data_IF_983352592524
#
_entry.id   IF_983352592524
#
_cell.length_a   1.000
_cell.length_b   1.000
_cell.length_c   1.000
_cell.angle_alpha   90.00
_cell.angle_beta   90.00
_cell.angle_gamma   90.00
#
_symmetry.space_group_name_H-M   'P 1'
#
loop_
_entity.id
_entity.type
_entity.pdbx_description
1 polymer ?
#
# COMPACT_ATOMS: atom_id res chain seq x y z
N UNK A 1 49.34 41.46 39.57
CA UNK A 1 48.22 41.02 40.14
C UNK A 1 46.62 41.22 39.88
N UNK A 2 46.72 42.53 39.23
CA UNK A 2 45.34 42.85 38.75
C UNK A 2 45.01 42.49 36.91
N UNK A 3 46.41 42.30 36.57
CA UNK A 3 46.54 42.22 34.64
C UNK A 3 45.82 40.35 34.83
N UNK A 4 46.29 39.62 35.72
CA UNK A 4 45.87 37.95 35.64
C UNK A 4 44.57 38.18 36.01
N UNK A 5 43.87 38.91 37.06
CA UNK A 5 42.50 39.05 37.34
C UNK A 5 41.36 39.36 36.15
N UNK A 6 41.90 40.30 35.12
CA UNK A 6 41.18 40.77 34.24
C UNK A 6 41.47 39.41 33.17
N UNK A 7 42.47 38.92 32.96
CA UNK A 7 42.67 37.94 32.16
C UNK A 7 41.99 36.71 32.40
N UNK A 8 42.07 36.61 34.14
CA UNK A 8 40.86 35.10 33.66
C UNK A 8 39.37 35.27 33.86
N UNK A 9 39.16 36.72 33.99
CA UNK A 9 37.43 37.20 34.00
C UNK A 9 37.11 37.06 32.63
N UNK A 10 37.69 37.57 31.09
CA UNK A 10 37.65 37.49 29.82
C UNK A 10 37.77 36.12 29.20
N UNK A 11 38.59 34.98 29.69
CA UNK A 11 38.53 33.93 29.45
C UNK A 11 37.39 32.76 30.24
N UNK A 12 36.82 33.43 31.18
CA UNK A 12 35.42 32.96 31.90
C UNK A 12 34.17 33.25 31.15
N UNK A 13 34.03 34.76 30.77
CA UNK A 13 33.51 35.27 30.08
C UNK A 13 33.27 34.66 28.61
N UNK A 14 34.60 34.58 27.73
CA UNK A 14 34.15 34.08 26.47
C UNK A 14 33.63 32.40 26.76
N UNK A 15 34.34 31.95 27.87
CA UNK A 15 33.52 30.40 27.86
C UNK A 15 32.11 30.84 27.65
N UNK A 16 32.08 31.02 28.83
CA UNK A 16 30.53 31.53 28.81
C UNK A 16 29.63 31.95 27.68
N UNK A 17 29.98 32.75 27.06
CA UNK A 17 29.55 33.51 25.88
C UNK A 17 29.63 32.11 25.16
N UNK A 18 30.28 31.16 24.37
CA UNK A 18 30.32 30.33 23.93
C UNK A 18 29.56 29.20 23.92
N UNK A 19 29.36 28.89 25.33
CA UNK A 19 28.12 28.05 25.88
C UNK A 19 27.05 28.47 25.62
N UNK A 20 26.74 29.60 25.89
CA UNK A 20 25.40 30.07 25.55
C UNK A 20 25.14 30.23 24.09
N UNK A 21 26.29 30.43 23.42
CA UNK A 21 25.74 30.60 21.66
C UNK A 21 25.49 29.18 21.13
N UNK A 22 26.25 27.70 21.96
CA UNK A 22 26.13 26.57 22.26
C UNK A 22 24.53 26.06 21.92
N UNK A 23 23.95 26.22 23.39
CA UNK A 23 22.61 26.35 23.75
C UNK A 23 21.77 26.64 22.84
N UNK A 24 21.81 28.08 22.33
CA UNK A 24 20.94 28.63 21.71
C UNK A 24 20.84 27.99 20.38
N UNK A 25 22.17 27.56 19.65
CA UNK A 25 22.12 26.76 18.86
C UNK A 25 21.85 25.39 19.08
N UNK A 26 21.85 24.93 20.09
CA UNK A 26 21.07 23.39 20.08
C UNK A 26 19.48 23.57 20.08
N UNK A 27 18.86 24.60 21.09
CA UNK A 27 17.47 24.87 21.28
C UNK A 27 16.94 25.54 19.89
N UNK A 28 17.89 26.29 18.86
CA UNK A 28 17.12 26.28 17.37
C UNK A 28 17.20 25.21 17.16
N UNK A 29 18.04 24.06 17.18
CA UNK A 29 17.65 22.97 16.14
C UNK A 29 17.12 22.07 16.72
N UNK A 30 16.67 22.24 18.06
CA UNK A 30 15.40 21.77 18.34
C UNK A 30 14.12 21.86 18.04
N UNK A 31 13.99 23.20 18.16
CA UNK A 31 12.80 24.18 18.07
C UNK A 31 12.32 23.68 16.19
N UNK A 32 13.61 23.82 15.12
CA UNK A 32 13.64 23.42 14.17
C UNK A 32 12.90 21.89 13.44
N UNK A 33 13.24 21.13 14.80
CA UNK A 33 12.86 19.54 14.69
C UNK A 33 11.34 19.60 15.14
N UNK A 34 10.99 20.33 15.71
CA UNK A 34 9.43 20.71 15.78
C UNK A 34 8.53 20.95 14.91
N UNK A 35 9.31 21.62 13.58
CA UNK A 35 8.22 22.59 12.91
C UNK A 35 8.10 21.77 11.60
N UNK A 36 8.39 19.99 11.96
CA UNK A 36 7.67 18.79 10.74
C UNK A 36 6.41 18.06 11.22
N UNK A 37 5.29 18.79 12.44
CA UNK A 37 4.80 18.62 12.15
C UNK A 37 3.82 17.93 11.03
N UNK A 38 2.74 17.37 10.96
CA UNK A 38 2.01 16.59 10.28
C UNK A 38 1.20 17.05 9.93
N UNK A 39 0.84 17.90 8.59
CA UNK A 39 -0.06 19.08 8.43
C UNK A 39 -1.95 18.27 7.91
N UNK A 40 -1.43 16.54 7.55
CA UNK A 40 -2.25 15.82 7.35
C UNK A 40 -2.97 15.23 8.61
N UNK A 41 -4.33 15.58 8.36
CA UNK A 41 -5.16 14.45 9.21
C UNK A 41 -5.41 13.05 8.88
N UNK A 42 -5.56 12.97 8.10
CA UNK A 42 -5.34 11.54 7.53
C UNK A 42 -4.64 11.33 5.97
N UNK A 43 -4.48 9.70 5.80
CA UNK A 43 -4.37 9.93 4.09
C UNK A 43 -4.41 8.68 3.59
N UNK A 44 -5.20 8.30 2.57
CA UNK A 44 -5.70 6.92 1.69
C UNK A 44 -5.00 7.11 0.80
N UNK A 45 -4.15 6.20 0.53
CA UNK A 45 -3.60 5.89 -1.41
C UNK A 45 -4.42 4.40 -1.64
N UNK A 46 -4.25 3.98 -3.10
CA UNK A 46 -5.34 3.07 -3.48
C UNK A 46 -4.43 2.81 -5.06
N UNK A 47 -4.12 1.39 -5.23
CA UNK A 47 -3.42 0.67 -6.66
C UNK A 47 -4.88 0.02 -7.15
N UNK A 48 -4.88 -0.18 -8.11
CA UNK A 48 -6.20 -1.12 -9.05
C UNK A 48 -4.86 -2.33 -9.88
N UNK A 49 -3.72 -2.00 -9.52
CA UNK A 49 -2.71 -3.10 -10.15
C UNK A 49 -2.31 -2.06 -10.98
N UNK A 50 -0.97 -2.88 -11.50
CA UNK A 50 0.32 -2.55 -12.60
C UNK A 50 0.18 -3.67 -13.80
N UNK A 51 0.38 -2.98 -15.27
CA UNK A 51 0.74 -4.08 -15.92
C UNK A 51 0.65 -3.00 -17.61
N UNK A 52 0.29 -3.71 -18.53
CA UNK A 52 -0.23 -3.43 -19.83
C UNK A 52 -1.48 -2.74 -19.90
N UNK A 53 -1.48 -1.07 -20.60
CA UNK A 53 -2.47 -0.96 -20.11
C UNK A 53 -2.80 0.18 -21.76
N UNK A 54 -2.11 -0.41 -22.68
CA UNK A 54 -2.25 0.03 -23.52
C UNK A 54 -3.29 -0.19 -24.79
N UNK A 55 -4.19 1.50 -24.97
CA UNK A 55 -5.17 1.26 -25.49
C UNK A 55 -6.20 1.65 -24.59
N UNK A 56 -6.20 1.59 -23.35
CA UNK A 56 -7.09 2.15 -22.10
C UNK A 56 -7.26 3.59 -22.18
N UNK A 57 -6.39 4.30 -22.10
CA UNK A 57 -6.18 5.49 -21.91
C UNK A 57 -6.90 5.97 -23.19
N UNK A 58 -6.65 5.35 -24.56
CA UNK A 58 -7.94 5.99 -25.95
C UNK A 58 -9.32 5.66 -25.58
N UNK A 59 -9.39 5.15 -24.86
CA UNK A 59 -11.10 4.48 -24.61
C UNK A 59 -11.54 5.29 -23.57
N UNK A 60 -12.21 6.45 -23.76
CA UNK A 60 -13.03 7.59 -22.55
C UNK A 60 -13.85 6.62 -21.76
N UNK A 61 -14.83 5.78 -22.56
CA UNK A 61 -15.85 4.66 -21.57
C UNK A 61 -15.05 4.17 -20.69
N UNK A 62 -14.01 3.10 -20.89
CA UNK A 62 -13.53 2.26 -19.49
C UNK A 62 -12.78 2.94 -18.92
N UNK A 63 -12.04 4.10 -19.33
CA UNK A 63 -11.28 4.71 -18.55
C UNK A 63 -12.24 5.77 -17.68
N UNK A 64 -13.18 6.20 -17.77
CA UNK A 64 -14.40 6.65 -16.76
C UNK A 64 -14.68 5.14 -15.88
N UNK A 65 -15.15 4.59 -16.17
CA UNK A 65 -14.96 3.20 -15.03
C UNK A 65 -14.24 3.08 -14.35
N UNK A 66 -12.58 2.91 -14.17
CA UNK A 66 -11.82 2.70 -13.67
C UNK A 66 -11.57 3.95 -12.64
N UNK A 67 -11.55 5.18 -13.60
CA UNK A 67 -11.59 6.43 -12.52
C UNK A 67 -12.80 6.75 -11.58
N UNK A 68 -14.15 6.14 -12.19
CA UNK A 68 -15.36 6.21 -11.23
C UNK A 68 -14.74 4.87 -9.87
N UNK A 69 -14.05 3.90 -10.01
CA UNK A 69 -13.90 2.78 -9.59
C UNK A 69 -13.17 3.23 -8.44
N UNK A 70 -11.83 3.79 -8.83
CA UNK A 70 -10.82 4.75 -8.00
C UNK A 70 -11.05 5.36 -7.07
N UNK A 71 -12.25 6.45 -7.86
CA UNK A 71 -12.77 7.41 -6.47
C UNK A 71 -13.53 6.93 -5.91
N UNK A 72 -14.38 6.44 -6.37
CA UNK A 72 -15.27 5.15 -5.20
C UNK A 72 -14.83 4.40 -4.12
N UNK A 73 -13.52 3.90 -4.35
CA UNK A 73 -12.50 3.39 -2.98
C UNK A 73 -12.19 4.44 -2.60
N UNK A 74 -11.73 5.41 -2.67
CA UNK A 74 -10.97 6.72 -1.80
C UNK A 74 -12.57 6.85 -0.91
N UNK A 75 -13.09 7.62 -1.30
CA UNK A 75 -14.04 7.92 -0.83
C UNK A 75 -14.80 7.10 0.19
N UNK A 76 -15.21 6.11 0.28
CA UNK A 76 -15.19 4.49 0.99
C UNK A 76 -14.77 4.59 2.41
N UNK A 77 -13.04 4.75 1.85
CA UNK A 77 -11.92 4.90 3.36
C UNK A 77 -12.23 6.43 3.71
N UNK A 78 -12.14 7.55 3.34
CA UNK A 78 -12.66 8.74 3.28
C UNK A 78 -13.90 8.81 4.22
N UNK A 79 -15.18 8.21 3.96
CA UNK A 79 -16.02 7.69 5.17
C UNK A 79 -15.65 7.15 6.30
N UNK A 80 -14.73 6.09 6.27
CA UNK A 80 -14.51 5.55 7.91
C UNK A 80 -13.54 6.44 8.61
N UNK A 81 -12.30 7.18 7.80
CA UNK A 81 -11.95 7.89 8.47
C UNK A 81 -12.06 9.10 9.23
N UNK A 82 -13.08 9.78 8.58
CA UNK A 82 -13.98 11.00 8.83
C UNK A 82 -14.74 10.85 9.83
N UNK A 83 -15.24 9.24 9.75
CA UNK A 83 -16.27 9.22 11.39
C UNK A 83 -15.16 9.10 12.67
N UNK A 84 -13.99 8.66 12.30
CA UNK A 84 -13.21 8.52 13.44
C UNK A 84 -12.48 7.01 13.55
N UNK A 85 -13.05 6.22 12.51
CA UNK A 85 -12.13 4.62 12.38
C UNK A 85 -10.80 4.53 12.12
N UNK A 86 -10.28 3.72 12.74
CA UNK A 86 -8.87 3.21 12.75
C UNK A 86 -8.41 2.86 11.15
N UNK A 87 -7.10 2.78 10.79
CA UNK A 87 -6.08 2.44 9.56
C UNK A 87 -6.95 0.71 9.10
N UNK A 88 -7.25 0.25 9.74
CA UNK A 88 -7.45 -1.46 9.28
C UNK A 88 -8.78 -1.38 9.29
N UNK A 89 -9.51 -0.90 9.92
CA UNK A 89 -11.51 -0.58 8.89
C UNK A 89 -11.48 0.03 7.73
N UNK A 90 -10.40 0.87 7.32
CA UNK A 90 -10.41 1.73 6.08
C UNK A 90 -9.51 0.77 5.01
N UNK A 91 -8.96 0.33 5.29
CA UNK A 91 -8.19 -0.52 4.50
C UNK A 91 -8.91 -1.76 4.21
N UNK A 92 -9.68 -2.58 4.90
CA UNK A 92 -10.50 -3.57 4.96
C UNK A 92 -11.54 -2.83 3.81
N UNK A 93 -12.48 -1.45 4.24
CA UNK A 93 -13.49 -1.63 3.54
C UNK A 93 -13.34 -1.39 2.06
N UNK A 94 -11.99 -0.57 1.89
CA UNK A 94 -11.49 -0.08 0.24
C UNK A 94 -11.26 -1.45 -0.39
N UNK A 95 -10.60 -2.40 0.10
CA UNK A 95 -10.06 -3.73 -0.17
C UNK A 95 -11.39 -4.79 -0.77
N UNK A 96 -12.26 -4.68 0.34
CA UNK A 96 -13.47 -5.18 -0.16
C UNK A 96 -14.17 -4.72 -1.27
N UNK A 97 -14.19 -3.54 -1.44
CA UNK A 97 -14.39 -2.87 -2.11
C UNK A 97 -14.12 -3.55 -3.91
N UNK A 98 -13.06 -3.00 -3.92
CA UNK A 98 -12.14 -3.73 -4.70
C UNK A 98 -12.35 -5.43 -5.30
N UNK A 99 -12.57 -6.23 -4.19
CA UNK A 99 -12.88 -7.53 -4.30
C UNK A 99 -13.82 -7.35 -4.74
N UNK A 100 -14.96 -6.77 -4.29
CA UNK A 100 -16.52 -7.25 -5.29
C UNK A 100 -16.57 -6.24 -6.24
N UNK A 101 -15.30 -5.56 -7.35
CA UNK A 101 -15.63 -5.09 -8.62
C UNK A 101 -14.82 -5.72 -9.67
N UNK A 102 -15.35 -6.29 -10.52
CA UNK A 102 -15.07 -7.16 -11.65
C UNK A 102 -14.00 -6.49 -12.65
N UNK A 103 -13.70 -5.10 -12.32
CA UNK A 103 -12.19 -4.63 -13.24
C UNK A 103 -11.39 -4.70 -12.90
N UNK A 104 -11.20 -5.30 -11.36
CA UNK A 104 -9.48 -5.36 -10.68
C UNK A 104 -9.37 -7.24 -10.65
N UNK A 105 -8.13 -7.41 -10.49
CA UNK A 105 -7.62 -8.60 -10.16
C UNK A 105 -7.90 -8.90 -9.03
N UNK A 106 -9.14 -8.93 -8.27
CA UNK A 106 -8.89 -9.30 -6.50
C UNK A 106 -10.41 -9.52 -6.57
N UNK A 107 -10.65 -10.97 -5.97
CA UNK A 107 -12.47 -11.76 -5.87
C UNK A 107 -12.87 -11.54 -7.11
N UNK A 108 -13.98 -11.01 -7.42
CA UNK A 108 -14.59 -11.25 -8.22
C UNK A 108 -14.11 -10.25 -9.65
N UNK A 109 -13.54 -11.14 -10.50
CA UNK A 109 -12.38 -10.40 -11.59
C UNK A 109 -10.97 -11.08 -11.11
N UNK A 110 -10.57 -11.54 -10.57
CA UNK A 110 -9.68 -11.91 -10.54
C UNK A 110 -9.45 -13.23 -11.32
N UNK A 111 -8.13 -13.30 -11.95
CA UNK A 111 -7.52 -13.98 -13.31
C UNK A 111 -7.51 -15.63 -12.25
N UNK A 112 -7.73 -16.22 -13.49
CA UNK A 112 -7.59 -17.90 -13.16
C UNK A 112 -6.55 -18.98 -13.17
N UNK A 113 -6.58 -19.81 -12.84
CA UNK A 113 -5.51 -20.56 -12.95
C UNK A 113 -5.15 -21.57 -14.00
N UNK A 114 -4.29 -22.32 -14.42
CA UNK A 114 -4.51 -23.08 -15.64
C UNK A 114 -5.33 -23.95 -15.97
N UNK A 115 -5.75 -24.38 -14.64
CA UNK A 115 -6.83 -25.08 -14.85
C UNK A 115 -8.26 -24.49 -14.48
N UNK A 116 -8.71 -23.51 -14.36
CA UNK A 116 -9.91 -22.83 -15.57
C UNK A 116 -10.29 -22.48 -13.46
N UNK A 117 -9.50 -22.36 -12.59
CA UNK A 117 -10.26 -22.20 -10.98
C UNK A 117 -9.57 -20.64 -10.75
N UNK A 118 -10.48 -20.44 -9.51
CA UNK A 118 -9.24 -19.28 -8.94
C UNK A 118 -8.74 -19.06 -7.48
N UNK A 119 -7.94 -18.90 -7.08
CA UNK A 119 -6.96 -18.71 -6.20
C UNK A 119 -6.48 -17.40 -6.10
N UNK A 120 -7.00 -17.08 -4.56
CA UNK A 120 -6.87 -15.65 -3.98
C UNK A 120 -5.83 -15.55 -2.62
N UNK A 121 -5.68 -14.28 -2.58
CA UNK A 121 -4.56 -14.16 -1.75
C UNK A 121 -4.71 -12.63 -1.23
N UNK A 122 -4.32 -12.63 -0.07
CA UNK A 122 -4.23 -11.40 0.49
C UNK A 122 -3.85 -11.32 1.66
N UNK A 123 -3.25 -9.95 2.52
CA UNK A 123 -2.40 -9.50 3.64
C UNK A 123 -2.75 -8.22 3.89
N UNK A 124 -3.13 -8.05 5.59
CA UNK A 124 -3.32 -6.62 6.46
C UNK A 124 -1.42 -6.71 7.01
N UNK A 125 -1.30 -5.51 7.01
CA UNK A 125 -0.34 -5.03 8.17
C UNK A 125 -0.55 -3.60 9.03
N UNK A 126 0.11 -3.33 10.30
CA UNK A 126 -0.45 -2.73 11.27
C UNK A 126 1.12 -2.27 11.31
N UNK A 127 1.04 -0.62 11.02
CA UNK A 127 2.68 -0.39 11.43
C UNK A 127 2.86 -0.08 13.03
N UNK A 128 1.77 0.58 13.48
CA UNK A 128 1.97 0.48 15.04
C UNK A 128 2.82 -0.42 16.41
N UNK A 129 2.62 -1.89 15.52
CA UNK A 129 3.07 -2.85 16.35
C UNK A 129 3.50 -3.84 15.72
N UNK A 130 3.45 -3.88 14.45
CA UNK A 130 3.79 -4.94 13.53
C UNK A 130 3.23 -6.09 13.19
N UNK A 131 1.86 -5.70 14.14
CA UNK A 131 0.92 -7.08 13.45
C UNK A 131 0.48 -7.19 12.44
N UNK A 132 0.49 -8.71 12.07
CA UNK A 132 -0.03 -8.68 10.24
C UNK A 132 -0.92 -10.23 10.27
N UNK A 133 -1.55 -10.11 8.83
CA UNK A 133 -2.33 -11.16 9.13
C UNK A 133 -2.25 -11.50 7.61
N UNK A 134 -2.26 -12.36 7.14
CA UNK A 134 -1.87 -12.65 5.53
C UNK A 134 -2.68 -14.58 5.25
N UNK A 135 -3.26 -14.66 3.58
CA UNK A 135 -3.95 -15.85 3.55
C UNK A 135 -3.34 -16.17 2.02
N UNK A 136 -3.09 -17.27 1.60
CA UNK A 136 -2.79 -17.46 0.39
C UNK A 136 -3.80 -18.47 -0.03
N UNK A 137 -3.87 -19.03 -1.59
CA UNK A 137 -4.41 -19.99 -2.20
C UNK A 137 -6.07 -20.27 -2.12
N UNK A 138 -6.89 -19.30 -1.40
CA UNK A 138 -8.35 -19.53 -0.92
C UNK A 138 -9.08 -19.23 -2.01
N UNK A 139 -9.84 -20.47 -1.98
CA UNK A 139 -10.81 -20.71 -3.66
C UNK A 139 -11.95 -20.34 -2.77
N UNK A 140 -12.42 -20.37 -1.67
CA UNK A 140 -14.22 -20.47 -1.47
C UNK A 140 -14.72 -18.91 -0.26
N UNK A 141 -13.31 -18.06 0.16
CA UNK A 141 -13.83 -17.35 0.87
C UNK A 141 -13.80 -15.84 0.06
N UNK A 142 -15.03 -15.67 0.14
CA UNK A 142 -14.95 -14.47 -0.48
C UNK A 142 -14.87 -13.16 -0.65
N UNK A 143 -14.46 -12.77 0.79
CA UNK A 143 -13.31 -11.36 1.06
C UNK A 143 -12.09 -12.03 1.87
N UNK A 144 -11.27 -12.36 0.68
CA UNK A 144 -9.82 -12.60 1.13
C UNK A 144 -8.96 -11.28 2.28
N UNK A 145 -9.19 -10.29 2.05
CA UNK A 145 -8.90 -9.56 3.12
C UNK A 145 -9.32 -9.81 4.58
N UNK A 146 -10.38 -9.90 4.52
CA UNK A 146 -11.20 -10.50 6.24
C UNK A 146 -10.25 -11.18 6.66
N UNK A 147 -10.47 -12.45 6.34
CA UNK A 147 -9.72 -13.52 6.19
C UNK A 147 -8.38 -12.99 6.67
N UNK A 148 -7.37 -12.76 5.80
CA UNK A 148 -6.08 -11.88 6.70
C UNK A 148 -6.36 -11.14 7.61
N UNK A 149 -7.18 -10.09 7.94
CA UNK A 149 -7.58 -9.52 9.08
C UNK A 149 -7.64 -10.37 10.32
N UNK A 150 -8.15 -11.45 10.03
CA UNK A 150 -9.32 -12.75 11.17
C UNK A 150 -7.77 -13.13 12.11
N UNK A 151 -6.89 -13.69 10.54
CA UNK A 151 -5.06 -14.22 11.18
C UNK A 151 -4.98 -13.50 12.24
N UNK A 152 -4.42 -12.42 11.59
CA UNK A 152 -3.72 -11.28 12.34
C UNK A 152 -4.73 -11.04 14.09
N UNK A 153 -5.35 -11.03 14.13
CA UNK A 153 -6.72 -10.88 15.35
C UNK A 153 -7.21 -11.87 16.15
N UNK A 154 -7.26 -12.96 15.55
CA UNK A 154 -7.68 -14.31 16.11
C UNK A 154 -7.26 -15.66 15.86
N UNK A 155 -5.85 -15.48 15.70
CA UNK A 155 -5.08 -16.54 15.55
C UNK A 155 -3.61 -15.89 16.48
N UNK A 156 -2.49 -17.06 16.75
CA UNK A 156 -1.43 -17.01 16.67
C UNK A 156 -0.72 -16.74 15.67
N UNK A 157 -1.14 -16.93 14.47
CA UNK A 157 0.06 -17.28 13.03
C UNK A 157 -0.29 -15.91 12.39
N UNK A 158 0.46 -15.98 11.80
CA UNK A 158 0.67 -14.72 10.80
C UNK A 158 0.37 -14.89 9.23
N UNK A 159 0.34 -16.15 8.82
CA UNK A 159 -0.16 -16.71 7.56
C UNK A 159 -0.41 -17.93 7.39
N UNK A 160 -1.58 -18.13 6.96
CA UNK A 160 -2.41 -19.02 6.48
C UNK A 160 -2.59 -19.62 5.20
N UNK A 161 -2.79 -20.61 5.25
CA UNK A 161 -2.66 -20.85 3.79
C UNK A 161 -3.76 -22.58 3.21
N UNK A 162 -4.41 -22.50 1.86
CA UNK A 162 -5.09 -23.70 1.39
C UNK A 162 -6.31 -23.76 2.01
N UNK A 163 -6.66 -25.64 2.60
CA UNK A 163 -7.61 -25.84 2.77
C UNK A 163 -7.44 -25.37 4.33
N UNK A 164 -6.65 -25.12 4.90
CA UNK A 164 -6.53 -24.93 6.26
C UNK A 164 -7.23 -23.57 6.55
N UNK A 165 -6.54 -22.53 6.05
CA UNK A 165 -6.72 -21.07 5.54
C UNK A 165 -8.43 -20.99 5.89
N UNK A 166 -8.88 -21.81 4.47
CA UNK A 166 -10.42 -22.04 4.51
C UNK A 166 -11.18 -22.32 5.67
N UNK A 167 -11.06 -23.57 6.36
CA UNK A 167 -11.55 -24.07 7.65
C UNK A 167 -11.34 -23.11 8.75
N UNK A 168 -10.49 -22.33 8.54
CA UNK A 168 -10.49 -21.29 10.03
C UNK A 168 -11.24 -20.16 9.75
N UNK A 169 -11.10 -19.70 7.83
CA UNK A 169 -12.33 -18.55 7.41
C UNK A 169 -13.88 -19.03 7.96
N UNK A 170 -14.49 -20.34 7.82
CA UNK A 170 -14.97 -21.15 8.13
C UNK A 170 -16.08 -20.97 9.71
N UNK A 171 -14.76 -21.05 10.41
CA UNK A 171 -14.80 -21.55 12.09
C UNK A 171 -14.79 -20.05 12.14
N UNK A 172 -14.17 -18.60 11.88
CA UNK A 172 -14.45 -17.19 12.28
C UNK A 172 -15.62 -16.50 12.20
N UNK A 173 -16.64 -17.85 10.94
CA UNK A 173 -18.14 -17.28 10.34
C UNK A 173 -17.70 -16.08 9.43
N UNK A 174 -16.98 -16.23 8.44
CA UNK A 174 -16.26 -15.25 7.50
C UNK A 174 -17.43 -15.94 6.71
N UNK A 175 -17.47 -15.13 5.56
CA UNK A 175 -18.54 -15.16 4.16
C UNK A 175 -17.73 -16.20 3.36
N UNK A 176 -18.99 -17.34 3.04
CA UNK A 176 -17.70 -18.32 2.17
C UNK A 176 -18.92 -18.41 0.59
N UNK A 177 -18.25 -18.94 -0.32
CA UNK A 177 -18.86 -19.07 -1.56
C UNK A 177 -19.06 -20.82 -1.75
N UNK A 178 -20.23 -21.17 -2.40
CA UNK A 178 -20.01 -22.69 -2.62
C UNK A 178 -19.58 -23.17 -3.43
N UNK A 179 -19.53 -21.94 -5.03
CA UNK A 179 -19.02 -22.44 -6.55
C UNK A 179 -17.70 -21.15 -6.57
N UNK A 180 -16.85 -21.82 -6.51
CA UNK A 180 -15.55 -21.30 -7.04
C UNK A 180 -15.47 -20.48 -8.32
N UNK A 181 -16.42 -20.81 -8.83
CA UNK A 181 -17.01 -19.88 -10.56
C UNK A 181 -17.77 -18.24 -9.75
N UNK A 182 -17.94 -18.45 -8.58
CA UNK A 182 -18.39 -16.91 -8.36
C UNK A 182 -17.36 -15.96 -8.97
N UNK A 183 -16.22 -16.17 -8.80
CA UNK A 183 -15.03 -15.05 -9.04
C UNK A 183 -14.99 -14.77 -10.16
N UNK A 184 -16.14 -15.48 -11.25
CA UNK A 184 -15.68 -15.43 -12.85
C UNK A 184 -16.25 -14.32 -12.83
N UNK A 185 -15.91 -13.66 -14.05
CA UNK A 185 -16.43 -12.29 -14.87
C UNK A 185 -16.76 -13.27 -16.23
N UNK A 186 -17.41 -12.63 -16.75
CA UNK A 186 -17.82 -13.11 -18.65
C UNK A 186 -16.18 -12.78 -19.23
N UNK A 187 -15.28 -11.75 -18.91
CA UNK A 187 -14.18 -12.11 -19.51
C UNK A 187 -13.16 -13.40 -19.40
N UNK A 188 -13.38 -13.51 -17.62
CA UNK A 188 -12.54 -14.64 -17.40
C UNK A 188 -13.19 -15.97 -18.16
N UNK A 189 -14.01 -15.73 -18.14
CA UNK A 189 -15.04 -17.23 -18.68
C UNK A 189 -14.64 -17.43 -20.29
N UNK A 190 -14.37 -16.76 -20.80
CA UNK A 190 -13.59 -16.43 -21.97
C UNK A 190 -12.51 -16.80 -22.70
N UNK A 191 -11.69 -16.25 -21.40
CA UNK A 191 -10.34 -16.83 -21.10
C UNK A 191 -9.89 -18.41 -20.77
N UNK A 192 -11.13 -19.12 -20.07
CA UNK A 192 -11.50 -20.17 -19.75
C UNK A 192 -11.36 -21.03 -21.08
N UNK A 193 -12.55 -20.72 -21.59
CA UNK A 193 -12.59 -21.21 -22.64
C UNK A 193 -11.42 -21.08 -23.89
N UNK A 194 -10.39 -19.91 -23.91
CA UNK A 194 -9.48 -20.09 -24.55
C UNK A 194 -8.82 -20.07 -23.73
N UNK A 195 -8.00 -20.66 -22.81
CA UNK A 195 -7.05 -21.62 -22.54
C UNK A 195 -6.01 -21.80 -23.51
N UNK A 196 -6.38 -22.46 -24.12
CA UNK A 196 -5.29 -22.39 -25.48
C UNK A 196 -4.62 -21.26 -26.25
N UNK A 197 -5.13 -20.14 -26.09
CA UNK A 197 -4.28 -19.03 -26.26
C UNK A 197 -3.33 -18.24 -25.67
N UNK A 198 -2.20 -17.25 -26.15
CA UNK A 198 -1.99 -16.66 -24.73
C UNK A 198 -2.21 -15.28 -24.83
N UNK A 199 -2.56 -15.03 -23.45
CA UNK A 199 -3.19 -13.61 -22.85
C UNK A 199 -2.01 -13.75 -21.79
N UNK A 200 -1.54 -12.35 -21.70
CA UNK A 200 -0.94 -11.93 -20.22
C UNK A 200 -2.28 -10.45 -19.33
N UNK A 201 -2.18 -11.15 -18.37
CA UNK A 201 -3.22 -10.09 -17.61
C UNK A 201 -2.39 -10.47 -16.15
N UNK A 202 -1.99 -9.34 -15.29
CA UNK A 202 -1.57 -9.31 -14.25
C UNK A 202 -1.91 -8.00 -13.34
N UNK A 203 -2.64 -8.41 -12.23
CA UNK A 203 -2.49 -6.74 -11.47
C UNK A 203 -2.80 -7.23 -10.16
N UNK A 204 -3.16 -6.54 -9.23
CA UNK A 204 -2.98 -6.45 -7.68
C UNK A 204 -3.60 -5.50 -6.95
N UNK A 205 -5.07 -5.49 -6.34
CA UNK A 205 -5.31 -4.15 -5.83
C UNK A 205 -4.22 -3.90 -4.37
N UNK A 206 -4.50 -2.43 -3.59
CA UNK A 206 -4.13 -2.24 -2.39
C UNK A 206 -4.44 -1.24 -2.09
N UNK A 207 -4.43 -0.60 -0.93
CA UNK A 207 -4.61 0.25 -0.35
C UNK A 207 -3.32 0.67 1.07
N UNK A 208 -3.02 1.85 0.90
CA UNK A 208 -1.89 1.82 2.42
C UNK A 208 -2.79 3.41 2.67
N UNK A 209 -3.02 3.52 4.52
CA UNK A 209 -3.36 4.92 5.08
C UNK A 209 -2.72 4.97 6.19
N UNK A 210 -2.61 6.88 6.81
CA UNK A 210 -2.12 6.80 7.34
C UNK A 210 -3.24 7.54 8.05
N UNK A 211 -3.52 6.86 9.49
CA UNK A 211 -5.23 7.28 10.05
C UNK A 211 -4.80 8.65 10.90
N UNK A 212 -5.80 9.07 11.68
CA UNK A 212 -5.99 10.41 12.24
C UNK A 212 -5.12 10.03 14.04
N UNK A 213 -4.69 8.76 14.04
CA UNK A 213 -4.03 8.64 14.90
C UNK A 213 -2.53 8.55 14.84
N UNK A 214 -1.90 8.73 13.88
CA UNK A 214 -0.69 8.62 13.19
C UNK A 214 -0.37 7.38 13.21
N UNK A 215 -1.48 6.14 12.97
CA UNK A 215 -1.41 4.75 12.75
C UNK A 215 -0.83 4.66 11.23
N UNK A 216 -0.15 4.00 10.42
CA UNK A 216 0.35 3.56 9.53
C UNK A 216 -0.20 1.76 9.25
N UNK A 217 -1.27 1.89 8.35
CA UNK A 217 -1.76 0.42 7.78
C UNK A 217 -1.69 0.18 6.40
N UNK A 218 -1.24 -1.07 5.75
CA UNK A 218 -1.00 -1.42 4.60
C UNK A 218 -2.04 -2.60 4.27
N UNK A 219 -2.27 -2.83 3.50
CA UNK A 219 -3.56 -4.27 3.07
C UNK A 219 -3.35 -4.16 1.01
N UNK A 220 -3.19 -5.66 0.69
CA UNK A 220 -2.87 -5.88 -0.58
C UNK A 220 -3.87 -7.48 -0.78
N UNK A 221 -4.78 -7.39 -2.18
CA UNK A 221 -5.43 -8.39 -2.38
C UNK A 221 -5.29 -8.50 -4.20
N UNK A 222 -5.59 -9.97 -4.48
CA UNK A 222 -4.97 -10.63 -5.46
C UNK A 222 -5.52 -11.81 -6.12
N UNK A 223 -5.58 -12.24 -7.18
CA UNK A 223 -5.92 -13.73 -8.01
C UNK A 223 -4.88 -14.36 -8.17
N UNK A 224 -3.31 -13.37 -7.94
CA UNK A 224 -2.25 -13.77 -8.75
C UNK A 224 -1.88 -13.36 -10.26
N UNK A 225 -0.97 -13.87 -10.83
CA UNK A 225 -0.71 -14.25 -12.12
C UNK A 225 -1.28 -15.10 -12.89
N UNK A 226 -2.06 -14.69 -14.50
CA UNK A 226 -2.87 -15.46 -15.16
C UNK A 226 -1.98 -16.89 -15.37
N UNK A 227 -2.73 -17.95 -15.64
CA UNK A 227 -2.33 -19.06 -15.59
C UNK A 227 -1.31 -19.92 -14.71
N UNK A 228 -1.11 -18.99 -13.48
CA UNK A 228 -0.15 -19.86 -12.31
C UNK A 228 -0.92 -21.42 -12.21
N UNK A 229 0.32 -22.18 -12.07
CA UNK A 229 0.25 -23.38 -11.63
C UNK A 229 0.85 -23.87 -10.32
N UNK A 230 0.33 -24.80 -9.66
CA UNK A 230 0.69 -25.54 -8.29
C UNK A 230 1.16 -24.47 -7.23
N UNK A 231 -0.44 -23.97 -7.26
CA UNK A 231 0.01 -23.18 -5.52
C UNK A 231 0.65 -21.99 -5.67
N UNK A 232 1.01 -21.40 -6.72
CA UNK A 232 2.02 -20.04 -7.08
C UNK A 232 1.29 -19.21 -6.42
N UNK A 233 2.08 -18.73 -5.36
CA UNK A 233 2.09 -17.87 -4.82
C UNK A 233 2.62 -16.58 -4.99
N UNK A 234 2.27 -15.37 -5.11
CA UNK A 234 3.16 -14.12 -5.52
C UNK A 234 3.61 -13.00 -4.28
N UNK A 235 3.62 -11.79 -4.69
CA UNK A 235 4.13 -10.90 -3.40
C UNK A 235 3.39 -10.46 -2.58
N UNK A 236 1.83 -10.40 -3.10
CA UNK A 236 0.92 -9.81 -2.41
C UNK A 236 0.62 -10.32 -0.85
N UNK A 237 0.72 -12.21 -0.24
CA UNK A 237 0.25 -11.99 0.95
C UNK A 237 1.68 -12.12 1.45
N UNK A 238 3.05 -11.90 1.16
CA UNK A 238 4.21 -12.05 1.70
C UNK A 238 4.34 -11.03 2.56
N UNK A 239 4.39 -10.70 3.49
CA UNK A 239 4.86 -9.70 4.47
C UNK A 239 6.48 -9.17 4.21
N UNK A 240 6.64 -7.71 3.98
CA UNK A 240 7.79 -7.44 3.52
C UNK A 240 7.76 -7.15 1.75
N UNK A 241 7.19 -8.40 1.03
CA UNK A 241 7.08 -8.09 -0.26
C UNK A 241 6.31 -7.35 -1.01
N UNK A 242 5.18 -7.49 -0.66
CA UNK A 242 3.81 -7.19 -1.32
C UNK A 242 3.45 -5.82 -0.42
N UNK A 243 3.60 -6.33 0.94
CA UNK A 243 2.49 -5.12 2.05
C UNK A 243 3.72 -5.28 3.25
N UNK A 244 3.90 -4.09 3.99
CA UNK A 244 4.51 -3.67 4.75
C UNK A 244 3.72 -2.47 5.45
N UNK A 245 4.11 -2.53 6.73
CA UNK A 245 3.61 -1.02 7.31
C UNK A 245 4.51 -1.16 8.32
N UNK A 246 5.53 0.13 9.01
CA UNK A 246 5.64 0.37 10.51
C UNK A 246 5.85 2.29 10.72
N UNK A 247 5.11 2.15 11.75
CA UNK A 247 5.06 3.75 12.10
C UNK A 247 5.72 4.70 11.91
N UNK A 248 7.45 3.73 12.43
CA UNK A 248 8.52 4.74 12.60
C UNK A 248 9.31 4.49 11.08
N UNK A 249 8.37 4.45 9.95
CA UNK A 249 8.78 4.54 8.11
C UNK A 249 7.44 5.01 7.48
N UNK A 250 6.93 4.19 7.01
CA UNK A 250 6.11 4.31 6.14
C UNK A 250 4.94 2.98 5.82
N UNK A 251 3.90 3.05 5.41
CA UNK A 251 3.04 1.45 4.94
C UNK A 251 3.08 1.54 3.42
N UNK A 252 3.52 0.43 2.57
CA UNK A 252 3.85 0.01 0.94
C UNK A 252 2.38 -1.02 1.20
N UNK A 253 2.32 -1.11 0.01
CA UNK A 253 1.31 -1.81 -0.95
C UNK A 253 2.02 -2.11 -2.50
N UNK A 254 2.25 -3.34 -2.83
CA UNK A 254 3.08 -3.88 -4.35
C UNK A 254 2.43 -4.25 -4.81
N UNK A 255 2.43 -4.42 -6.32
CA UNK A 255 1.70 -4.49 -7.31
C UNK A 255 2.96 -4.60 -8.80
N UNK A 256 2.86 -6.03 -9.46
CA UNK A 256 3.52 -6.01 -10.47
C UNK A 256 4.13 -7.78 -10.67
N UNK A 257 5.40 -7.99 -10.92
CA UNK A 257 5.49 -9.71 -11.48
C UNK A 257 6.73 -9.95 -9.81
N UNK A 258 5.41 -10.38 -8.92
CA UNK A 258 5.70 -10.67 -7.42
C UNK A 258 6.96 -11.37 -7.48
N UNK A 259 7.21 -12.20 -8.72
CA UNK A 259 9.03 -13.39 -8.05
C UNK A 259 9.97 -12.03 -7.80
N UNK A 260 9.90 -10.94 -8.67
CA UNK A 260 10.79 -10.30 -8.48
C UNK A 260 10.61 -9.38 -7.38
N UNK A 261 9.77 -8.72 -6.64
CA UNK A 261 9.00 -8.55 -5.21
C UNK A 261 9.31 -8.88 -4.26
N UNK A 262 9.30 -10.73 -4.36
CA UNK A 262 9.74 -11.44 -3.17
C UNK A 262 10.85 -11.53 -3.12
N UNK A 263 11.89 -11.44 -4.13
CA UNK A 263 13.70 -11.83 -3.29
C UNK A 263 14.06 -10.52 -3.39
N UNK A 264 13.14 -9.29 -3.86
CA UNK A 264 14.33 -7.76 -3.21
C UNK A 264 13.08 -7.79 -2.44
N UNK A 265 12.29 -8.16 -1.13
CA UNK A 265 12.00 -7.83 -0.15
C UNK A 265 11.30 -6.35 -0.44
N UNK A 266 10.74 -6.07 -1.57
CA UNK A 266 10.47 -4.68 -1.92
C UNK A 266 9.56 -3.97 -0.93
N UNK A 267 8.27 -4.32 -0.56
CA UNK A 267 7.54 -3.46 0.53
C UNK A 267 8.62 -2.94 1.37
N UNK A 268 9.41 -3.96 1.97
CA UNK A 268 10.16 -3.43 3.60
C UNK A 268 11.38 -2.87 2.61
N UNK A 269 12.28 -2.98 1.78
CA UNK A 269 13.16 -2.25 1.40
C UNK A 269 13.04 -0.48 1.35
N UNK A 270 11.49 -0.34 0.65
CA UNK A 270 10.99 1.10 0.48
C UNK A 270 11.25 1.72 2.42
N UNK A 271 10.79 1.08 2.80
CA UNK A 271 10.98 1.38 4.49
C UNK A 271 11.98 1.46 4.50
N UNK A 272 12.75 0.42 4.51
CA UNK A 272 14.05 0.59 5.38
C UNK A 272 15.18 1.38 4.66
N UNK A 273 14.92 1.63 3.64
CA UNK A 273 15.74 2.82 2.79
C UNK A 273 14.71 4.17 3.51
N UNK A 274 13.91 4.36 3.98
CA UNK A 274 13.46 5.52 4.51
C UNK A 274 13.81 5.77 5.85
N UNK A 275 13.64 4.25 6.88
CA UNK A 275 14.30 4.09 7.95
C UNK A 275 15.64 4.56 8.53
N UNK A 276 16.71 4.00 7.79
CA UNK A 276 17.65 3.62 8.03
C UNK A 276 18.60 4.76 6.99
N UNK A 277 18.89 4.67 5.60
CA UNK A 277 19.49 5.84 4.67
C UNK A 277 18.67 7.16 5.09
N UNK A 278 17.62 7.48 5.61
CA UNK A 278 16.59 8.50 5.86
C UNK A 278 16.45 9.49 4.60
N UNK A 279 16.09 8.95 3.50
CA UNK A 279 16.02 9.23 2.26
C UNK A 279 14.14 9.50 2.10
N UNK A 280 13.28 10.49 1.68
CA UNK A 280 12.45 10.55 1.56
C UNK A 280 11.27 9.13 0.74
N UNK A 281 10.42 9.07 1.33
CA UNK A 281 9.36 8.22 0.46
C UNK A 281 9.33 7.92 -0.63
N UNK A 282 9.57 9.09 -1.49
CA UNK A 282 9.27 9.34 -2.77
C UNK A 282 10.52 8.54 -3.37
N UNK A 283 11.78 8.98 -2.94
CA UNK A 283 13.21 8.54 -3.12
C UNK A 283 13.23 7.18 -3.05
N UNK A 284 12.51 6.83 -1.57
CA UNK A 284 13.36 5.35 -1.83
C UNK A 284 12.24 4.79 -2.69
N UNK A 285 11.14 4.96 -2.88
CA UNK A 285 9.96 4.09 -3.58
C UNK A 285 10.73 4.31 -5.40
N UNK A 286 10.78 5.88 -5.61
CA UNK A 286 11.55 5.71 -7.16
C UNK A 286 12.42 4.60 -7.43
N UNK A 287 13.68 4.95 -5.96
CA UNK A 287 15.05 4.28 -6.59
C UNK A 287 14.61 2.70 -6.66
N UNK A 288 13.87 1.85 -5.85
CA UNK A 288 13.13 0.45 -6.39
C UNK A 288 12.65 0.71 -7.38
N UNK A 289 11.34 1.37 -8.31
CA UNK A 289 10.99 0.44 -9.23
C UNK A 289 11.90 1.13 -10.51
N UNK A 290 12.56 2.30 -10.02
CA UNK A 290 13.25 2.63 -11.41
C UNK A 290 14.46 2.21 -11.61
N UNK A 291 15.39 1.66 -10.34
CA UNK A 291 16.45 1.16 -10.20
C UNK A 291 16.82 -0.25 -10.10
N UNK A 292 16.18 -0.39 -8.91
CA UNK A 292 16.68 -1.75 -8.69
C UNK A 292 15.93 -3.04 -9.17
N UNK A 293 14.30 -3.24 -9.25
CA UNK A 293 13.91 -3.63 -10.18
C UNK A 293 13.83 -3.44 -11.94
N UNK A 294 14.36 -2.44 -12.33
CA UNK A 294 14.52 -1.74 -13.63
C UNK A 294 15.65 -3.22 -14.59
N UNK A 295 17.05 -3.07 -13.17
CA UNK A 295 18.20 -3.29 -13.55
C UNK A 295 18.11 -4.83 -13.61
N UNK A 296 17.08 -5.50 -12.52
CA UNK A 296 16.84 -6.76 -12.40
C UNK A 296 15.59 -7.38 -13.61
N UNK A 297 15.21 -6.53 -14.79
CA UNK A 297 14.17 -7.49 -15.62
C UNK A 297 12.57 -7.19 -14.42
N UNK A 298 12.62 -6.84 -13.77
CA UNK A 298 11.31 -6.51 -12.70
C UNK A 298 10.50 -5.48 -13.03
N UNK A 299 9.57 -5.86 -13.50
CA UNK A 299 8.12 -4.50 -13.48
C UNK A 299 7.05 -4.49 -12.71
N UNK A 300 6.59 -3.56 -12.46
CA UNK A 300 5.53 -3.07 -11.64
C UNK A 300 5.28 -1.56 -11.00
N UNK A 301 4.41 -1.66 -9.89
CA UNK A 301 4.62 -0.48 -9.39
C UNK A 301 3.94 -0.89 -7.77
N UNK A 302 4.46 0.20 -7.22
CA UNK A 302 3.86 0.23 -5.57
C UNK A 302 2.93 1.63 -5.28
N UNK A 303 2.81 1.39 -3.99
CA UNK A 303 1.76 2.70 -3.34
C UNK A 303 2.74 2.74 -1.94
N UNK A 304 3.09 3.98 -1.45
CA UNK A 304 3.53 4.42 0.05
C UNK A 304 2.82 5.41 0.49
N UNK A 305 2.58 5.33 1.38
CA UNK A 305 2.78 6.91 2.95
C UNK A 305 3.36 6.72 3.61
N UNK A 306 4.31 7.67 3.96
CA UNK A 306 5.03 7.78 5.36
C UNK A 306 4.54 8.25 6.73
N UNK A 307 5.23 8.35 7.73
CA UNK A 307 4.54 8.68 8.63
C UNK A 307 4.15 10.20 9.11
N UNK A 308 4.56 10.75 7.75
CA UNK A 308 4.38 12.37 7.97
C UNK A 308 3.03 12.47 6.99
N UNK A 309 2.33 11.57 5.84
CA UNK A 309 1.96 12.03 4.86
C UNK A 309 1.91 12.03 3.49
N UNK A 310 3.57 11.80 3.39
CA UNK A 310 3.95 11.85 2.31
C UNK A 310 3.50 10.47 1.30
N UNK A 311 3.34 10.69 -0.44
CA UNK A 311 2.97 9.98 -1.06
C UNK A 311 3.67 9.38 -2.31
N UNK A 312 4.21 8.20 -1.99
CA UNK A 312 4.83 7.79 -3.21
C UNK A 312 4.14 6.80 -3.96
N UNK A 313 3.60 7.31 -5.43
CA UNK A 313 3.09 5.97 -6.44
C UNK A 313 3.99 5.80 -7.43
N UNK A 314 4.92 5.34 -7.79
CA UNK A 314 6.01 5.04 -8.66
C UNK A 314 5.81 3.79 -9.37
N UNK A 315 5.88 3.27 -11.18
CA UNK A 315 5.95 2.28 -11.25
C UNK A 315 6.57 2.04 -12.52
N UNK A 316 7.31 1.30 -13.12
CA UNK A 316 7.61 0.87 -14.83
C UNK A 316 7.25 0.09 -15.84
N UNK A 317 5.97 -0.09 -15.39
CA UNK A 317 5.68 -0.89 -15.85
C UNK A 317 4.35 -0.36 -17.29
N UNK A 318 3.66 -0.60 -18.34
CA UNK A 318 2.75 0.11 -18.90
C UNK A 318 1.80 1.30 -18.26
N UNK A 319 1.99 0.92 -17.21
CA UNK A 319 0.51 1.68 -16.32
C UNK A 319 0.02 1.19 -15.49
N UNK A 320 -0.08 2.27 -14.40
CA UNK A 320 -0.94 1.46 -12.53
C UNK A 320 -1.96 2.27 -12.45
N UNK A 321 -3.36 1.44 -12.22
CA UNK A 321 -4.45 2.32 -11.43
C UNK A 321 -3.81 3.23 -10.35
N UNK A 322 -4.09 4.06 -9.76
CA UNK A 322 -3.80 4.69 -8.67
C UNK A 322 -4.57 5.75 -8.34
N UNK A 323 -4.89 5.75 -6.99
CA UNK A 323 -5.50 7.05 -6.44
C UNK A 323 -5.06 7.50 -5.11
N UNK A 324 -5.17 8.53 -4.74
CA UNK A 324 -5.12 9.55 -3.30
C UNK A 324 -5.85 10.12 -2.65
N UNK A 325 -5.97 10.35 -1.52
CA UNK A 325 -7.05 11.19 -1.03
C UNK A 325 -6.40 12.01 0.26
N UNK A 326 -6.50 12.94 0.67
CA UNK A 326 -6.15 13.40 1.99
C UNK A 326 -6.85 14.46 2.39
N UNK A 327 -6.95 14.43 3.83
CA UNK A 327 -6.94 15.93 4.71
C UNK A 327 -6.40 16.53 5.63
N UNK A 328 -6.43 17.55 5.04
CA UNK A 328 -5.29 18.44 5.84
C UNK A 328 -5.72 18.80 7.57
N UNK A 329 -5.05 18.99 8.65
CA UNK A 329 -5.82 19.48 9.57
C UNK A 329 -5.96 21.04 9.65
N UNK A 330 -7.48 21.01 10.69
CA UNK A 330 -8.29 22.64 10.35
C UNK A 330 -8.61 23.08 9.16
N UNK A 331 -8.66 21.88 8.22
CA UNK A 331 -9.20 22.65 7.13
C UNK A 331 -10.28 21.05 6.64
N UNK A 332 -11.92 21.57 6.29
CA UNK A 332 -12.73 21.04 6.00
C UNK A 332 -12.59 19.97 4.31
N UNK A 333 -11.88 20.36 3.82
CA UNK A 333 -11.71 20.31 2.54
C UNK A 333 -10.71 19.01 2.49
N UNK A 334 -11.30 17.96 1.52
CA UNK A 334 -10.36 16.81 0.96
C UNK A 334 -9.77 16.97 -0.54
N UNK A 335 -8.07 16.33 -0.51
CA UNK A 335 -7.67 16.83 -1.55
C UNK A 335 -7.51 15.24 -1.93
N UNK A 336 -7.99 14.74 -3.63
CA UNK A 336 -8.16 13.63 -3.83
C UNK A 336 -7.27 13.63 -5.66
N UNK A 337 -7.12 12.70 -6.26
CA UNK A 337 -6.68 12.24 -7.41
C UNK A 337 -6.72 11.16 -7.35
N UNK A 338 -7.13 10.78 -9.03
CA UNK A 338 -6.70 9.14 -9.69
C UNK A 338 -6.57 9.58 -10.89
N UNK A 339 -5.60 8.34 -11.36
CA UNK A 339 -4.72 8.35 -12.28
C UNK A 339 -4.38 6.86 -12.68
N UNK A 340 -4.35 6.80 -14.16
CA UNK A 340 -4.43 5.50 -15.17
C UNK A 340 -3.46 5.71 -15.87
N UNK A 341 -2.14 5.47 -16.18
CA UNK A 341 -0.77 5.53 -17.11
C UNK A 341 -0.18 6.93 -16.66
N UNK A 342 0.34 7.71 -17.50
CA UNK A 342 1.02 8.84 -17.06
C UNK A 342 -0.06 10.18 -16.18
N UNK A 343 -1.13 10.48 -16.50
CA UNK A 343 -2.03 11.23 -15.84
C UNK A 343 -2.34 10.82 -14.77
N UNK A 344 -2.69 11.98 -13.83
CA UNK A 344 -3.52 11.97 -12.29
C UNK A 344 -4.12 13.17 -12.95
N UNK A 345 -5.15 12.75 -12.47
CA UNK A 345 -6.47 13.88 -12.54
C UNK A 345 -6.76 14.27 -11.43
N UNK A 346 -6.63 15.78 -10.87
CA UNK A 346 -6.96 16.09 -9.49
C UNK A 346 -8.06 16.88 -9.30
N UNK A 347 -8.76 16.67 -8.06
CA UNK A 347 -10.22 16.97 -7.84
C UNK A 347 -10.14 17.93 -7.23
N UNK A 348 -10.49 19.37 -7.27
CA UNK A 348 -10.53 20.24 -6.21
C UNK A 348 -9.33 21.50 -6.45
N UNK A 349 -8.66 21.33 -7.37
CA UNK A 349 -8.48 22.46 -7.95
C UNK A 349 -8.88 23.38 -8.56
N UNK A 350 -9.58 24.24 -8.06
CA UNK A 350 -10.07 25.94 -9.28
C UNK A 350 -8.63 26.70 -9.17
#
# INVERSE_FOLDING_TARGET
HKAIRRQRQMCIRDRYNSMLKQMIALTALMVSSIAFAQDREYVIVVHGGAGAMAGLEEDPVKSAQYYAALDSALMIGDKVLSAGGEGPEAVMAVINYFEGNPLFNAGIGATCTAEGTFELDASIMEGKDLSAGAVAGLKHVKHPINAAYAVKTKSPHVMLSGAGAEEFAKEQGLEMVEDNMYFATPKTMEWIEKLKQESKKNGTVGCVVLDKQGNLTAGTSTGGMFKKRWGRIGDSPVIGAGTYADNNSCAVSCTGHGEYFIRHAVAFDVCARYKYLKESVEKAADYIIHTELNTNAGNGGLIAVDKLGNIAMPYNSGGMFRGFLYKEKGRPEIKKGCGIGKKIVVVGEK
#
